data_IF_481554184906
#
_entry.id   IF_481554184906
#
_cell.length_a   1.000
_cell.length_b   1.000
_cell.length_c   1.000
_cell.angle_alpha   90.00
_cell.angle_beta   90.00
_cell.angle_gamma   90.00
#
_symmetry.space_group_name_H-M   'P 1'
#
loop_
_entity.id
_entity.type
_entity.pdbx_description
1 polymer ?
#
# COMPACT_ATOMS: atom_id res chain seq x y z
N UNK A 1 6.64 -3.54 1.93
CA UNK A 1 6.10 -4.30 2.56
C UNK A 1 6.66 -5.18 3.63
N UNK A 2 6.17 -4.90 4.74
CA UNK A 2 6.66 -4.98 5.86
C UNK A 2 6.38 -6.66 6.52
N UNK A 3 7.35 -7.72 6.38
CA UNK A 3 7.45 -9.07 6.57
C UNK A 3 6.79 -9.24 8.03
N UNK A 4 5.53 -9.97 8.39
CA UNK A 4 5.16 -10.67 10.16
C UNK A 4 5.51 -12.25 10.05
N UNK A 5 5.54 -12.44 11.17
CA UNK A 5 5.86 -13.37 11.75
C UNK A 5 4.72 -13.65 12.70
N UNK A 6 3.95 -14.83 12.22
CA UNK A 6 2.80 -15.47 13.60
C UNK A 6 3.11 -16.92 14.09
N UNK A 7 3.21 -17.71 15.22
CA UNK A 7 3.75 -18.88 15.42
C UNK A 7 1.89 -19.30 15.59
N UNK A 8 1.71 -20.72 15.22
CA UNK A 8 0.24 -21.02 15.49
C UNK A 8 0.99 -22.61 16.65
N UNK A 9 0.13 -23.49 17.80
CA UNK A 9 0.28 -24.65 18.07
C UNK A 9 -0.63 -25.41 17.42
N UNK A 10 -0.63 -26.91 17.31
CA UNK A 10 -1.66 -27.72 16.67
C UNK A 10 -1.23 -28.64 17.83
N UNK A 11 -1.91 -29.01 18.94
CA UNK A 11 -1.68 -29.79 19.94
C UNK A 11 -2.33 -30.92 19.25
N UNK A 12 -2.17 -32.45 19.71
CA UNK A 12 -2.57 -33.84 19.39
C UNK A 12 -3.98 -33.92 19.66
N UNK A 13 -4.05 -33.27 21.04
CA UNK A 13 -5.43 -33.70 21.71
C UNK A 13 -6.20 -32.56 20.94
N UNK A 14 -6.12 -31.92 20.07
CA UNK A 14 -6.88 -30.33 19.46
C UNK A 14 -6.77 -30.26 18.09
N UNK A 15 -5.76 -30.71 17.55
CA UNK A 15 -5.09 -30.51 16.11
C UNK A 15 -6.54 -30.38 15.24
N UNK A 16 -7.75 -30.77 15.17
CA UNK A 16 -8.59 -29.95 14.30
C UNK A 16 -8.96 -28.64 14.04
N UNK A 17 -9.38 -28.31 15.45
CA UNK A 17 -9.68 -27.09 15.88
C UNK A 17 -8.31 -26.16 15.32
N UNK A 18 -7.51 -26.16 15.74
CA UNK A 18 -5.92 -25.51 15.81
C UNK A 18 -5.63 -25.53 14.39
N UNK A 19 -6.03 -26.35 13.49
CA UNK A 19 -5.59 -26.46 12.00
C UNK A 19 -7.16 -25.58 11.00
N UNK A 20 -8.17 -25.37 11.52
CA UNK A 20 -9.20 -24.85 10.66
C UNK A 20 -8.19 -23.47 11.42
N UNK A 21 -8.00 -22.92 12.62
CA UNK A 21 -7.41 -21.41 12.99
C UNK A 21 -6.37 -21.41 11.76
N UNK A 22 -5.59 -22.13 11.80
CA UNK A 22 -4.03 -22.10 11.05
C UNK A 22 -4.61 -22.20 9.52
N UNK A 23 -5.49 -22.76 9.07
CA UNK A 23 -6.01 -22.55 7.57
C UNK A 23 -7.00 -21.08 7.26
N UNK A 24 -7.90 -20.60 8.36
CA UNK A 24 -8.47 -19.54 8.38
C UNK A 24 -7.51 -18.81 7.96
N UNK A 25 -6.55 -18.62 8.74
CA UNK A 25 -4.99 -17.23 8.72
C UNK A 25 -4.67 -17.20 7.20
N UNK A 26 -4.24 -18.54 6.78
CA UNK A 26 -3.03 -18.60 5.80
C UNK A 26 -3.98 -18.19 4.54
N UNK A 27 -5.49 -17.99 4.56
CA UNK A 27 -6.36 -17.51 3.43
C UNK A 27 -6.62 -15.69 3.71
N UNK A 28 -5.82 -15.81 4.65
CA UNK A 28 -6.22 -13.73 4.77
C UNK A 28 -4.30 -13.10 4.37
N UNK A 29 -3.54 -13.92 3.98
CA UNK A 29 -1.76 -13.64 4.02
C UNK A 29 -1.43 -14.06 2.74
N UNK A 30 -0.52 -13.41 2.41
CA UNK A 30 0.86 -14.18 1.76
C UNK A 30 1.52 -14.86 2.29
N UNK A 31 1.41 -16.23 2.00
CA UNK A 31 2.18 -16.98 3.28
C UNK A 31 4.07 -16.78 2.20
N UNK A 32 4.91 -16.37 2.87
CA UNK A 32 6.88 -16.54 2.58
C UNK A 32 7.07 -17.64 2.83
N UNK A 33 6.71 -18.24 4.22
CA UNK A 33 7.94 -19.27 4.70
C UNK A 33 7.02 -20.38 5.90
N UNK A 34 6.58 -21.47 5.94
CA UNK A 34 6.16 -22.18 6.67
C UNK A 34 7.47 -22.96 7.49
N UNK A 35 7.66 -22.70 8.78
CA UNK A 35 8.48 -23.94 10.01
C UNK A 35 7.60 -24.19 10.93
N UNK A 36 8.48 -25.74 10.67
CA UNK A 36 7.86 -26.87 11.80
C UNK A 36 8.80 -27.14 13.13
N UNK A 37 8.04 -27.23 13.85
CA UNK A 37 8.76 -28.04 14.95
C UNK A 37 8.13 -28.68 15.89
N UNK A 38 8.00 -30.42 16.04
CA UNK A 38 7.19 -30.82 16.81
C UNK A 38 7.95 -31.10 18.25
N UNK A 39 7.31 -30.81 19.75
CA UNK A 39 8.09 -30.87 21.06
C UNK A 39 6.71 -30.73 21.70
N UNK A 40 6.50 -32.19 22.95
CA UNK A 40 5.84 -32.03 24.02
C UNK A 40 4.31 -31.97 23.27
N UNK A 41 3.80 -32.89 22.39
CA UNK A 41 2.44 -33.49 22.20
C UNK A 41 1.88 -32.37 21.18
N UNK A 42 2.81 -31.03 20.50
CA UNK A 42 2.13 -30.61 19.66
C UNK A 42 3.11 -30.08 18.59
N UNK A 43 2.89 -29.74 17.14
CA UNK A 43 3.59 -29.05 16.10
C UNK A 43 3.28 -26.93 16.47
N UNK A 44 4.48 -27.08 16.82
CA UNK A 44 4.79 -25.46 16.38
C UNK A 44 4.73 -24.70 15.00
N UNK A 45 4.14 -24.22 14.22
CA UNK A 45 4.16 -23.79 13.11
C UNK A 45 4.40 -22.20 13.19
N UNK A 46 5.92 -22.01 12.49
CA UNK A 46 5.90 -20.73 12.42
C UNK A 46 5.47 -20.36 10.98
N UNK A 47 4.79 -19.20 10.87
CA UNK A 47 4.53 -18.88 9.58
C UNK A 47 5.09 -16.88 9.30
N UNK A 48 5.80 -16.99 8.31
CA UNK A 48 6.36 -15.94 7.89
C UNK A 48 5.39 -15.23 6.67
N UNK A 49 4.87 -14.23 6.59
CA UNK A 49 3.78 -13.91 5.93
C UNK A 49 3.74 -11.91 5.41
N UNK A 50 3.29 -11.61 4.59
CA UNK A 50 2.43 -10.20 4.19
C UNK A 50 1.07 -10.32 3.79
N UNK A 51 0.45 -9.40 5.08
CA UNK A 51 -1.07 -9.72 5.18
C UNK A 51 -1.38 -9.39 3.57
N UNK A 52 -2.60 -9.92 3.38
CA UNK A 52 -3.31 -9.48 2.00
C UNK A 52 -4.11 -8.80 1.67
N UNK A 53 -5.19 -8.41 3.28
CA UNK A 53 -5.65 -7.48 3.68
C UNK A 53 -5.20 -6.05 3.45
N UNK A 54 -3.84 -6.04 4.47
CA UNK A 54 -3.02 -4.66 4.00
C UNK A 54 -3.12 -4.09 2.76
N UNK A 55 -2.31 -5.41 1.82
CA UNK A 55 -2.17 -5.11 0.50
C UNK A 55 -3.09 -4.54 -0.45
N UNK A 56 -4.12 -5.38 -0.34
CA UNK A 56 -5.20 -4.66 -1.21
C UNK A 56 -5.87 -3.22 -0.57
N UNK A 57 -6.12 -3.03 0.39
CA UNK A 57 -6.40 -1.70 1.20
C UNK A 57 -5.33 -0.77 0.59
N UNK A 58 -4.22 -1.02 0.39
CA UNK A 58 -2.73 -0.02 -0.36
C UNK A 58 -2.70 -0.03 -1.06
N UNK A 59 -3.23 -0.65 -2.16
CA UNK A 59 -3.22 -1.16 -3.54
C UNK A 59 -5.28 -0.04 -3.77
N UNK A 60 -5.90 0.05 -2.98
CA UNK A 60 -7.15 0.93 -3.39
C UNK A 60 -6.50 2.34 -2.79
N UNK A 61 -5.97 2.18 -2.13
CA UNK A 61 -5.38 3.48 -1.88
C UNK A 61 -5.05 4.10 -3.00
N UNK A 62 -4.20 3.16 -3.25
CA UNK A 62 -2.84 3.88 -4.68
C UNK A 62 -3.47 4.24 -5.51
N UNK A 63 -4.48 3.16 -5.61
CA UNK A 63 -5.73 3.65 -7.26
C UNK A 63 -6.15 4.31 -7.13
N UNK A 64 -6.94 5.18 -6.32
CA UNK A 64 -7.83 5.79 -5.72
C UNK A 64 -7.09 7.21 -6.07
N UNK A 65 -6.00 7.34 -5.41
CA UNK A 65 -5.22 8.81 -5.59
C UNK A 65 -4.45 8.86 -6.77
N UNK A 66 -4.21 8.07 -7.86
CA UNK A 66 -3.82 7.79 -9.17
C UNK A 66 -4.90 8.41 -9.51
N UNK A 67 -6.41 7.61 -9.42
CA UNK A 67 -7.29 8.47 -10.39
C UNK A 67 -7.64 9.87 -9.92
N UNK A 68 -7.51 10.14 -8.67
CA UNK A 68 -7.74 11.42 -8.56
C UNK A 68 -6.79 12.53 -9.01
N UNK A 69 -5.37 11.99 -8.86
CA UNK A 69 -4.33 12.93 -9.88
C UNK A 69 -4.49 12.79 -11.56
N UNK A 70 -4.87 11.71 -11.94
CA UNK A 70 -5.07 11.98 -13.17
C UNK A 70 -6.53 13.09 -13.43
N UNK A 71 -7.58 12.58 -13.25
CA UNK A 71 -8.53 13.53 -13.09
C UNK A 71 -8.03 15.10 -12.88
N UNK A 72 -7.30 15.61 -11.98
CA UNK A 72 -6.96 16.90 -11.59
C UNK A 72 -6.02 17.43 -12.27
N UNK A 73 -4.70 16.30 -13.25
CA UNK A 73 -4.07 16.89 -14.45
C UNK A 73 -4.64 17.06 -15.35
N UNK A 74 -5.87 16.35 -16.21
CA UNK A 74 -6.44 16.72 -17.09
C UNK A 74 -7.05 17.90 -17.52
N UNK A 75 -7.33 18.09 -16.31
CA UNK A 75 -7.82 19.80 -15.88
C UNK A 75 -6.95 20.73 -16.13
N UNK A 76 -5.82 20.46 -15.35
CA UNK A 76 -5.09 21.69 -15.25
C UNK A 76 -4.27 21.54 -16.64
N UNK A 77 -4.08 20.74 -17.71
CA UNK A 77 -3.61 20.48 -18.98
C UNK A 77 -4.34 21.40 -19.69
N UNK A 78 -5.66 21.20 -19.13
CA UNK A 78 -6.66 21.77 -20.29
C UNK A 78 -6.74 23.50 -20.29
N UNK A 79 -6.59 23.81 -18.80
CA UNK A 79 -6.36 25.02 -18.17
C UNK A 79 -5.41 25.95 -19.35
N UNK A 80 -4.02 25.21 -18.68
CA UNK A 80 -2.89 25.47 -19.43
C UNK A 80 -2.44 25.49 -21.12
N UNK A 81 -3.57 24.44 -21.73
CA UNK A 81 -3.64 24.18 -23.14
C UNK A 81 -2.03 23.58 -23.46
N UNK A 82 -1.32 22.95 -22.45
CA UNK A 82 -0.61 21.96 -22.43
C UNK A 82 -1.30 20.31 -22.43
N UNK A 83 0.36 19.36 -22.44
CA UNK A 83 -0.42 18.00 -22.11
C UNK A 83 -0.41 17.59 -21.09
N UNK A 84 -0.96 16.70 -20.32
CA UNK A 84 -1.29 16.20 -19.01
C UNK A 84 0.50 15.51 -18.25
N UNK A 85 1.30 15.19 -19.36
CA UNK A 85 2.46 14.95 -18.99
C UNK A 85 3.44 15.94 -18.63
N UNK A 86 3.26 17.56 -19.34
CA UNK A 86 3.54 18.58 -19.05
C UNK A 86 3.43 19.30 -17.64
N UNK A 87 2.10 19.15 -16.99
CA UNK A 87 1.45 19.17 -15.58
C UNK A 87 2.38 18.25 -14.66
N UNK A 88 2.18 16.96 -15.11
CA UNK A 88 2.69 15.99 -14.08
C UNK A 88 3.18 15.17 -14.67
N UNK A 89 4.53 14.25 -14.81
CA UNK A 89 4.80 12.81 -15.32
C UNK A 89 4.47 11.59 -14.82
N UNK A 90 3.89 10.68 -15.94
CA UNK A 90 3.28 9.50 -15.47
C UNK A 90 3.80 8.93 -14.31
N UNK A 91 5.28 8.55 -14.25
CA UNK A 91 5.65 8.11 -13.29
C UNK A 91 5.67 8.32 -11.95
N UNK A 92 5.71 10.26 -12.10
CA UNK A 92 5.33 10.80 -10.63
C UNK A 92 4.49 10.21 -10.40
N UNK A 93 3.28 10.54 -10.76
CA UNK A 93 2.18 10.01 -10.12
C UNK A 93 1.92 9.15 -9.89
N UNK A 94 2.69 7.77 -10.28
CA UNK A 94 2.63 6.43 -9.36
C UNK A 94 3.38 6.35 -7.85
N UNK A 95 4.44 7.21 -8.11
CA UNK A 95 5.11 7.75 -6.83
C UNK A 95 4.29 8.59 -6.06
N UNK A 96 3.82 9.58 -6.21
CA UNK A 96 2.89 10.20 -5.18
C UNK A 96 1.71 9.39 -4.60
N UNK A 97 0.77 7.87 -5.39
CA UNK A 97 0.09 7.60 -5.32
C UNK A 97 0.53 6.93 -4.34
N UNK A 98 1.75 6.06 -4.81
CA UNK A 98 2.67 5.18 -3.43
C UNK A 98 3.10 5.97 -2.25
N UNK A 99 3.26 6.93 -1.97
CA UNK A 99 3.93 7.75 -0.76
C UNK A 99 2.78 8.58 -0.46
N UNK A 100 2.13 8.74 -1.13
CA UNK A 100 0.65 9.42 -0.53
C UNK A 100 1.33 11.19 0.43
N UNK A 101 1.77 11.48 -0.63
CA UNK A 101 2.31 12.86 0.93
C UNK A 101 1.42 13.92 0.76
N UNK A 102 1.08 14.08 1.91
CA UNK A 102 -0.29 15.44 2.25
C UNK A 102 0.36 16.32 3.01
N UNK A 103 2.39 16.56 2.27
CA UNK A 103 2.83 18.46 2.48
C UNK A 103 3.40 18.19 1.27
N UNK A 104 3.53 19.93 1.11
CA UNK A 104 4.46 20.29 -0.12
C UNK A 104 6.05 19.30 0.04
N UNK A 105 6.18 19.67 2.13
CA UNK A 105 7.72 19.25 1.99
C UNK A 105 7.96 17.52 1.94
N UNK A 106 6.68 16.80 1.66
CA UNK A 106 7.12 15.06 1.56
C UNK A 106 7.30 15.03 -0.06
N UNK A 107 6.22 15.59 -0.55
CA UNK A 107 6.51 15.52 -2.39
C UNK A 107 7.70 16.74 -3.02
N UNK A 108 8.16 17.11 -2.30
CA UNK A 108 9.05 17.65 -2.72
C UNK A 108 10.64 16.24 -2.04
N UNK A 109 10.41 16.36 -1.28
CA UNK A 109 11.20 14.76 -1.02
C UNK A 109 11.53 13.65 -2.21
N UNK A 110 10.40 13.07 -2.60
CA UNK A 110 10.33 12.32 -3.98
C UNK A 110 10.53 13.04 -5.18
N UNK A 111 9.99 14.15 -5.52
CA UNK A 111 10.71 15.24 -6.87
C UNK A 111 11.94 14.80 -6.87
N UNK A 112 12.89 15.87 -5.93
CA UNK A 112 13.89 15.73 -5.68
C UNK A 112 14.96 14.62 -5.80
N UNK A 113 14.31 13.28 -5.48
CA UNK A 113 14.55 11.41 -5.46
C UNK A 113 14.81 11.25 -6.89
N UNK A 114 14.00 12.04 -7.59
CA UNK A 114 13.97 11.52 -9.24
C UNK A 114 14.86 12.89 -10.12
N UNK A 115 16.04 14.08 -9.18
CA UNK A 115 16.32 14.30 -9.94
C UNK A 115 15.52 16.01 -10.92
N UNK A 116 14.37 15.81 -10.28
CA UNK A 116 13.21 16.60 -11.15
C UNK A 116 12.94 17.87 -10.31
N UNK A 117 12.72 19.14 -11.20
CA UNK A 117 12.62 20.30 -10.38
C UNK A 117 11.06 20.26 -10.06
N UNK A 118 11.16 21.35 -8.52
CA UNK A 118 10.06 21.17 -7.86
C UNK A 118 8.60 21.71 -8.77
N UNK A 119 7.48 21.37 -8.55
CA UNK A 119 6.80 21.63 -10.13
C UNK A 119 5.61 23.01 -9.12
N UNK A 120 5.38 23.43 -9.91
CA UNK A 120 4.60 24.78 -9.45
C UNK A 120 3.10 24.67 -9.18
N UNK A 121 2.56 23.14 -8.94
CA UNK A 121 1.54 22.93 -8.75
C UNK A 121 1.66 22.24 -7.33
N UNK A 122 2.26 22.10 -6.85
CA UNK A 122 2.84 20.90 -5.44
C UNK A 122 1.75 21.23 -4.37
N UNK A 123 1.31 22.62 -4.04
CA UNK A 123 0.56 22.60 -3.28
C UNK A 123 -1.40 22.36 -3.60
N UNK A 124 -1.27 21.89 -4.96
CA UNK A 124 -2.88 21.44 -5.68
C UNK A 124 -2.69 19.61 -5.72
N UNK A 125 -1.21 19.21 -6.08
CA UNK A 125 -1.26 17.91 -5.81
C UNK A 125 -1.57 17.65 -4.39
N UNK A 126 -0.78 17.93 -3.68
CA UNK A 126 -0.98 18.00 -2.25
C UNK A 126 -2.43 17.93 -1.62
N UNK A 127 -3.12 18.91 -2.50
CA UNK A 127 -4.68 19.34 -1.90
C UNK A 127 -5.38 17.90 -2.55
N UNK A 128 -4.72 17.12 -3.52
CA UNK A 128 -5.59 16.15 -4.26
C UNK A 128 -5.34 14.80 -3.75
N UNK A 129 -4.24 14.47 -3.21
CA UNK A 129 -3.73 13.55 -2.33
C UNK A 129 -4.19 13.69 -0.70
N UNK A 130 -4.66 14.82 0.15
CA UNK A 130 -5.28 14.79 0.83
C UNK A 130 -6.63 14.58 1.08
N UNK A 131 -7.64 15.22 -0.25
CA UNK A 131 -8.96 14.86 -0.19
C UNK A 131 -9.23 13.65 -0.55
N UNK A 132 -8.39 13.18 -1.50
CA UNK A 132 -8.86 11.46 -1.50
C UNK A 132 -8.25 11.26 -0.23
N UNK A 133 -7.69 11.01 0.14
CA UNK A 133 -7.54 9.95 1.49
C UNK A 133 -8.70 10.62 2.69
N UNK A 134 -9.09 11.49 2.80
CA UNK A 134 -10.37 12.00 3.56
C UNK A 134 -11.31 11.47 2.72
N UNK A 135 -12.17 11.13 1.99
CA UNK A 135 -12.92 10.69 1.26
C UNK A 135 -12.73 8.81 1.27
N UNK A 136 -11.56 8.55 1.49
CA UNK A 136 -11.73 6.75 2.20
C UNK A 136 -11.35 6.20 3.43
N UNK A 137 -11.44 7.21 4.55
CA UNK A 137 -11.81 6.96 5.73
C UNK A 137 -12.72 7.30 6.07
N UNK A 138 -14.14 8.08 5.61
CA UNK A 138 -15.22 8.13 5.71
C UNK A 138 -16.00 6.86 5.22
#
# INVERSE_FOLDING_TARGET
MSTEIRTFTIPDAAAEEAQVQLSAFLRTVEVQRIETAYADGAWRVLVLFTDLRRKEESQQIEAAIAAALNGWRDKAAAQAGVTRDAILADDLVQEIARFAPTTEHELSIIVNARGQASSPYGGEIVQVVRSTLDLLID
#
